data_IF_308174042859
#
_entry.id   IF_308174042859
#
_cell.length_a   1.000
_cell.length_b   1.000
_cell.length_c   1.000
_cell.angle_alpha   90.00
_cell.angle_beta   90.00
_cell.angle_gamma   90.00
#
_symmetry.space_group_name_H-M   'P 1'
#
loop_
_entity.id
_entity.type
_entity.pdbx_description
1 polymer ?
#
# COMPACT_ATOMS: atom_id res chain seq x y z
N UNK A 1 28.54 -2.86 2.07
CA UNK A 1 27.19 -3.22 2.20
C UNK A 1 26.58 -3.21 1.10
N UNK A 2 26.17 -4.39 0.44
CA UNK A 2 24.95 -3.99 -1.10
C UNK A 2 23.96 -3.57 -0.97
N UNK A 3 23.24 -2.70 -1.57
CA UNK A 3 22.25 -2.05 -1.63
C UNK A 3 21.03 -3.37 -2.60
N UNK A 4 20.81 -4.38 -2.19
CA UNK A 4 19.79 -5.30 -3.02
C UNK A 4 18.26 -5.35 -2.95
N UNK A 5 17.95 -4.62 -1.81
CA UNK A 5 16.43 -4.54 -1.68
C UNK A 5 15.54 -3.39 -2.43
N UNK A 6 14.98 -3.70 -3.71
CA UNK A 6 14.89 -2.34 -4.20
C UNK A 6 13.50 -1.29 -3.30
N UNK A 7 12.46 -1.94 -3.11
CA UNK A 7 11.40 -1.87 -2.52
C UNK A 7 11.15 -2.82 -1.11
N UNK A 8 10.40 -2.10 -0.02
CA UNK A 8 9.78 -3.01 0.80
C UNK A 8 8.84 -4.08 0.78
N UNK A 9 8.89 -4.83 1.43
CA UNK A 9 7.48 -6.10 1.12
C UNK A 9 6.28 -6.03 1.61
N UNK A 10 6.54 -5.28 2.35
CA UNK A 10 5.27 -4.63 3.42
C UNK A 10 5.96 -4.33 4.77
N UNK A 11 5.14 -5.11 5.95
CA UNK A 11 5.74 -4.81 7.23
C UNK A 11 6.19 -6.16 7.66
N UNK A 12 7.19 -6.31 8.17
CA UNK A 12 7.91 -7.41 8.06
C UNK A 12 7.25 -8.81 9.41
N UNK A 13 6.82 -8.14 10.58
CA UNK A 13 5.84 -8.89 11.35
C UNK A 13 4.44 -8.15 11.05
N UNK A 14 3.54 -8.47 11.59
CA UNK A 14 2.30 -7.93 11.68
C UNK A 14 2.42 -7.32 13.16
N UNK A 15 1.91 -6.10 13.40
CA UNK A 15 2.29 -4.94 14.50
C UNK A 15 0.67 -5.51 15.34
N UNK A 16 0.92 -6.45 16.20
CA UNK A 16 0.00 -6.94 17.21
C UNK A 16 -0.77 -6.33 17.87
N UNK A 17 1.04 -5.19 18.70
CA UNK A 17 0.15 -4.48 19.85
C UNK A 17 -0.27 -2.93 19.43
N UNK A 18 -0.58 -2.99 18.15
CA UNK A 18 -1.44 -1.74 17.12
C UNK A 18 -2.80 -2.19 16.87
N UNK A 19 -3.95 -1.39 17.60
CA UNK A 19 -5.17 -1.78 17.21
C UNK A 19 -5.39 -2.06 15.55
N UNK A 20 -6.24 -2.80 14.95
CA UNK A 20 -6.16 -3.16 13.43
C UNK A 20 -6.88 -2.56 12.78
N UNK A 21 -7.60 -1.47 13.47
CA UNK A 21 -8.06 -0.08 12.23
C UNK A 21 -7.11 1.04 12.16
N UNK A 22 -5.89 1.05 12.85
CA UNK A 22 -4.85 2.11 12.26
C UNK A 22 -3.51 1.28 12.29
N UNK A 23 -3.61 0.09 12.86
CA UNK A 23 -1.77 -0.32 12.35
C UNK A 23 -1.14 -0.09 11.21
N UNK A 24 -1.82 0.15 10.04
CA UNK A 24 -1.55 0.11 8.47
C UNK A 24 -1.23 1.74 8.54
N UNK A 25 -1.43 3.09 9.35
CA UNK A 25 -1.31 4.12 9.12
C UNK A 25 0.11 4.23 9.68
N UNK A 26 0.24 3.56 11.70
CA UNK A 26 1.96 3.73 11.73
C UNK A 26 2.67 2.90 10.93
N UNK A 27 2.56 1.66 10.44
CA UNK A 27 3.37 0.98 9.67
C UNK A 27 3.91 1.93 8.23
N UNK A 28 2.61 2.34 7.39
CA UNK A 28 3.22 3.12 6.68
C UNK A 28 4.25 4.59 6.67
N UNK A 29 3.65 5.22 7.55
CA UNK A 29 3.88 6.55 8.37
C UNK A 29 5.83 6.02 8.82
N UNK A 30 6.32 4.98 9.19
CA UNK A 30 7.69 4.37 9.39
C UNK A 30 8.55 4.34 8.00
N UNK A 31 7.44 3.74 7.17
CA UNK A 31 8.16 2.88 5.84
C UNK A 31 8.40 4.60 5.10
N UNK A 32 7.54 5.48 4.94
CA UNK A 32 7.68 6.77 4.61
C UNK A 32 8.67 7.64 5.24
N UNK A 33 8.60 7.22 6.29
CA UNK A 33 9.79 8.06 7.32
C UNK A 33 11.04 7.91 7.51
N UNK A 34 11.52 6.00 7.57
CA UNK A 34 12.49 5.43 7.73
C UNK A 34 13.13 5.15 6.43
N UNK A 35 12.74 5.10 5.38
CA UNK A 35 13.35 5.02 3.85
C UNK A 35 12.71 5.50 2.99
N UNK A 36 13.61 5.49 1.71
CA UNK A 36 13.20 6.42 0.54
C UNK A 36 12.41 5.39 -0.52
N UNK A 37 12.06 3.99 -0.02
CA UNK A 37 11.91 2.84 -0.54
C UNK A 37 10.68 2.69 -1.07
N UNK A 38 10.15 2.30 -2.03
CA UNK A 38 8.58 2.10 -2.46
C UNK A 38 8.03 0.85 -1.48
N UNK A 39 6.97 1.16 -0.95
CA UNK A 39 6.39 0.71 0.19
C UNK A 39 5.03 -0.17 -0.33
N UNK A 40 4.80 -1.06 0.41
CA UNK A 40 3.21 -2.33 0.03
C UNK A 40 2.22 -1.69 0.95
N UNK A 41 1.09 -0.94 0.12
CA UNK A 41 0.02 -0.85 0.98
C UNK A 41 -1.33 -2.03 1.08
N UNK A 42 -1.35 -2.75 2.17
CA UNK A 42 -2.30 -4.03 2.38
C UNK A 42 -3.89 -3.25 2.09
N UNK A 43 -4.18 -4.14 0.85
CA UNK A 43 -5.60 -3.81 0.76
C UNK A 43 -6.72 -4.89 1.72
N UNK A 44 -6.76 -4.39 2.76
CA UNK A 44 -7.82 -4.77 3.89
C UNK A 44 -8.72 -3.57 3.55
N UNK A 45 -9.35 -3.18 2.69
CA UNK A 45 -10.57 -2.62 2.61
C UNK A 45 -9.86 -1.10 1.92
N UNK A 46 -11.52 -0.21 1.86
CA UNK A 46 -11.31 0.94 1.02
C UNK A 46 -9.98 1.73 1.66
N UNK A 47 -10.58 1.98 2.57
CA UNK A 47 -9.96 2.83 3.62
C UNK A 47 -8.59 3.11 3.86
N UNK A 48 -7.90 1.74 3.80
CA UNK A 48 -6.52 1.34 4.18
C UNK A 48 -5.99 1.60 2.70
N UNK A 49 -6.14 1.47 1.73
CA UNK A 49 -5.75 1.71 -0.03
C UNK A 49 -5.57 3.54 -0.07
N UNK A 50 -6.60 3.68 0.28
CA UNK A 50 -7.23 5.84 0.56
C UNK A 50 -5.75 6.09 1.11
N UNK A 51 -5.81 5.49 2.59
CA UNK A 51 -5.10 6.14 3.60
C UNK A 51 -3.20 5.97 3.00
N UNK A 52 -2.85 4.73 2.01
CA UNK A 52 -1.66 4.30 2.24
C UNK A 52 -1.28 4.90 0.31
N UNK A 53 -2.20 5.87 -0.49
CA UNK A 53 -1.86 6.27 -1.40
C UNK A 53 -1.69 7.81 -0.96
N UNK A 54 -2.46 8.34 -0.07
CA UNK A 54 -2.33 9.48 0.42
C UNK A 54 -1.08 10.05 1.37
N UNK A 55 -0.98 8.80 2.40
CA UNK A 55 0.32 8.81 2.74
C UNK A 55 1.92 9.09 2.09
N UNK A 56 1.77 8.43 0.65
CA UNK A 56 2.39 8.02 -0.21
C UNK A 56 2.46 9.31 -1.16
N UNK A 57 1.72 10.15 -1.33
CA UNK A 57 1.65 10.91 -2.02
C UNK A 57 2.10 12.43 -1.49
N UNK A 58 1.84 12.44 0.01
CA UNK A 58 2.44 13.44 1.21
C UNK A 58 3.95 13.45 1.01
N UNK A 59 4.42 11.97 1.19
CA UNK A 59 5.70 11.89 1.75
C UNK A 59 6.47 12.36 0.27
N UNK A 60 5.89 12.04 -0.38
CA UNK A 60 6.64 12.57 -2.13
C UNK A 60 6.65 14.12 -2.25
N UNK A 61 5.69 14.18 -1.66
CA UNK A 61 5.28 15.97 -2.15
C UNK A 61 4.49 16.19 -3.08
N UNK A 62 4.37 15.65 -3.65
CA UNK A 62 3.46 15.94 -5.25
C UNK A 62 1.96 16.28 -4.86
N UNK A 63 1.60 16.75 -5.91
CA UNK A 63 0.24 16.94 -6.32
C UNK A 63 -0.68 15.55 -6.64
N UNK A 64 -1.68 16.06 -6.21
CA UNK A 64 -3.12 14.80 -6.73
C UNK A 64 -3.08 14.27 -8.01
N UNK A 65 -2.84 15.29 -9.29
CA UNK A 65 -2.68 15.15 -10.14
C UNK A 65 -1.29 14.36 -11.03
N UNK A 66 -0.07 14.49 -10.59
CA UNK A 66 1.29 13.74 -10.41
C UNK A 66 0.90 12.57 -9.89
N UNK A 67 0.61 12.01 -8.84
CA UNK A 67 0.16 11.09 -8.33
C UNK A 67 -1.18 9.94 -9.32
N UNK A 68 -1.24 10.62 -9.65
CA UNK A 68 -2.57 9.65 -10.89
C UNK A 68 -1.50 9.48 -12.10
N UNK A 69 -0.74 9.97 -12.48
CA UNK A 69 0.33 9.90 -13.43
C UNK A 69 1.53 8.68 -13.07
N UNK A 70 1.92 8.88 -11.66
CA UNK A 70 3.50 8.81 -11.95
C UNK A 70 2.89 6.92 -10.25
N UNK A 71 2.78 6.50 -11.01
CA UNK A 71 2.85 4.85 -9.79
C UNK A 71 3.74 4.86 -8.72
N UNK A 72 3.65 5.10 -7.36
CA UNK A 72 4.19 5.36 -6.40
C UNK A 72 4.39 4.32 -5.19
N UNK A 73 3.04 3.43 -5.34
CA UNK A 73 2.75 2.11 -4.38
C UNK A 73 2.42 1.25 -4.86
N UNK A 74 2.79 -0.54 -4.54
CA UNK A 74 2.07 -1.53 -5.11
C UNK A 74 1.19 -1.66 -3.70
N UNK A 75 0.15 -2.48 -4.20
CA UNK A 75 -0.92 -3.61 -3.12
C UNK A 75 -0.40 -5.01 -3.82
N UNK A 76 -0.37 -6.10 -2.86
CA UNK A 76 -1.16 -7.47 -3.13
C UNK A 76 -2.15 -8.14 -3.23
N UNK A 77 -2.99 -8.14 -4.02
CA UNK A 77 -4.12 -8.95 -4.30
C UNK A 77 -4.40 -10.69 -3.88
N UNK A 78 -4.89 -11.13 -3.11
CA UNK A 78 -4.94 -12.11 -3.27
C UNK A 78 -6.19 -13.12 -3.75
N UNK A 79 -5.69 -13.86 -5.04
CA UNK A 79 -7.67 -14.84 -4.79
C UNK A 79 -7.60 -16.19 -3.94
N UNK A 80 -8.69 -16.20 -3.59
CA UNK A 80 -9.42 -17.66 -2.51
C UNK A 80 -9.42 -18.58 -3.40
N UNK A 81 -8.39 -19.56 -3.80
CA UNK A 81 -8.55 -20.19 -4.93
C UNK A 81 -9.19 -21.34 -4.14
N UNK A 82 -10.46 -22.10 -5.84
CA UNK A 82 -10.13 -21.85 -6.83
C UNK A 82 -11.67 -20.38 -6.88
N UNK A 83 -11.01 -19.95 -7.84
CA UNK A 83 -12.15 -18.62 -8.24
C UNK A 83 -12.72 -17.93 -7.37
N UNK A 84 -12.61 -17.36 -6.63
CA UNK A 84 -13.22 -16.44 -5.69
C UNK A 84 -12.16 -15.18 -5.34
N UNK A 85 -12.80 -14.40 -5.29
CA UNK A 85 -12.56 -12.82 -4.88
C UNK A 85 -12.92 -12.48 -3.50
N UNK A 86 -12.45 -12.05 -2.53
CA UNK A 86 -13.38 -11.34 -1.48
C UNK A 86 -13.37 -9.91 -2.08
N UNK A 87 -14.06 -9.52 -1.00
CA UNK A 87 -14.70 -7.97 -0.82
C UNK A 87 -13.58 -7.18 -0.74
N UNK A 88 -13.07 -6.73 0.57
CA UNK A 88 -11.84 -6.27 0.50
C UNK A 88 -10.35 -6.25 -0.45
N UNK A 89 -10.27 -7.32 -0.94
CA UNK A 89 -9.26 -7.80 -2.51
C UNK A 89 -10.02 -6.81 -3.72
N UNK A 90 -11.09 -6.72 -3.85
CA UNK A 90 -11.78 -5.94 -4.89
C UNK A 90 -11.95 -4.77 -4.96
N UNK A 91 -12.19 -4.48 -3.32
CA UNK A 91 -12.02 -2.97 -2.95
C UNK A 91 -10.65 -2.71 -3.11
N UNK A 92 -9.39 -3.49 -2.80
CA UNK A 92 -7.69 -2.84 -3.33
C UNK A 92 -7.92 -2.79 -4.83
N UNK A 93 -8.11 -3.52 -5.35
CA UNK A 93 -8.09 -3.89 -7.10
C UNK A 93 -8.88 -2.23 -7.48
N UNK A 94 -9.56 -1.80 -6.80
CA UNK A 94 -10.69 -0.63 -7.54
C UNK A 94 -9.99 0.46 -7.10
N UNK A 95 -10.10 0.68 -5.57
CA UNK A 95 -9.00 1.87 -5.19
C UNK A 95 -7.62 2.19 -5.74
N UNK A 96 -7.23 1.35 -5.62
CA UNK A 96 -5.67 1.69 -6.17
C UNK A 96 -5.85 1.72 -7.92
N UNK A 97 -6.46 0.98 -8.69
CA UNK A 97 -6.27 0.86 -9.89
C UNK A 97 -7.63 2.65 -10.46
N UNK A 98 -7.98 2.76 -9.58
CA UNK A 98 -8.69 4.35 -9.52
C UNK A 98 -7.65 5.23 -9.43
N UNK A 99 -6.72 4.89 -9.11
CA UNK A 99 -5.79 6.08 -8.59
C UNK A 99 -4.47 6.01 -9.56
N UNK A 100 -4.49 4.90 -10.14
CA UNK A 100 -3.03 5.04 -10.93
C UNK A 100 -1.49 4.05 -10.05
N UNK A 101 -2.20 3.15 -9.14
CA UNK A 101 -1.21 2.76 -8.64
C UNK A 101 -1.07 1.25 -8.85
N UNK A 102 -0.04 0.14 -8.65
CA UNK A 102 0.26 -0.79 -8.89
C UNK A 102 -0.69 -1.87 -8.04
N UNK A 103 -1.19 -3.04 -8.83
CA UNK A 103 -1.68 -4.07 -8.61
C UNK A 103 -1.27 -5.12 -9.01
N UNK A 104 -0.68 -5.91 -8.06
CA UNK A 104 -0.29 -7.45 -8.24
C UNK A 104 -1.29 -8.43 -7.81
N UNK A 105 -1.74 -8.96 -8.78
CA UNK A 105 -3.02 -10.27 -8.73
C UNK A 105 -2.04 -11.65 -8.76
#
# INVERSE_FOLDING_TARGET
MHNILNCTGGYPVEPIDIHPSVRHLECIRDLAMLTDKVFHVYSLGKERNVDGIEIARIARGVSHEQMLEEPSVFTIINTNSPLKLDVPMMEGIIQMSSKGQVVIV
#
